data_IF_951198078078
#
_entry.id   IF_951198078078
#
_cell.length_a   1.000
_cell.length_b   1.000
_cell.length_c   1.000
_cell.angle_alpha   90.00
_cell.angle_beta   90.00
_cell.angle_gamma   90.00
#
_symmetry.space_group_name_H-M   'P 1'
#
loop_
_entity.id
_entity.type
_entity.pdbx_description
1 polymer ?
#
# COMPACT_ATOMS: atom_id res chain seq x y z
N UNK A 1 15.07 -14.74 -25.89
CA UNK A 1 14.02 -13.60 -26.25
C UNK A 1 14.94 -12.66 -26.24
N UNK A 2 14.75 -11.65 -27.38
CA UNK A 2 15.34 -10.48 -27.65
C UNK A 2 14.56 -9.37 -27.45
N UNK A 3 15.08 -8.89 -26.43
CA UNK A 3 14.07 -7.58 -25.55
C UNK A 3 14.92 -6.28 -25.89
N UNK A 4 14.32 -5.37 -26.79
CA UNK A 4 15.01 -3.93 -27.11
C UNK A 4 14.53 -3.22 -25.82
N UNK A 5 15.30 -2.29 -25.47
CA UNK A 5 14.88 -1.21 -24.82
C UNK A 5 14.93 0.32 -25.09
N UNK A 6 13.25 0.84 -24.85
CA UNK A 6 13.66 2.21 -26.24
C UNK A 6 13.14 3.19 -24.80
N UNK A 7 13.57 4.09 -24.94
CA UNK A 7 13.44 5.26 -24.02
C UNK A 7 12.21 6.41 -24.28
N UNK A 8 11.59 7.02 -23.97
CA UNK A 8 10.66 7.61 -24.11
C UNK A 8 10.12 8.30 -23.25
N UNK A 9 10.55 10.15 -23.58
CA UNK A 9 10.30 10.99 -22.27
C UNK A 9 10.67 10.54 -21.28
N UNK A 10 11.59 10.42 -20.85
CA UNK A 10 12.33 10.06 -19.72
C UNK A 10 11.66 8.61 -18.84
N UNK A 11 11.32 7.73 -19.47
CA UNK A 11 10.85 6.39 -19.41
C UNK A 11 11.59 5.19 -20.31
N UNK A 12 11.52 3.97 -19.66
CA UNK A 12 12.11 2.95 -20.08
C UNK A 12 11.23 1.87 -20.56
N UNK A 13 10.77 1.59 -21.79
CA UNK A 13 10.19 0.36 -22.54
C UNK A 13 10.82 -0.56 -23.26
N UNK A 14 10.13 -1.56 -22.56
CA UNK A 14 10.51 -3.08 -23.64
C UNK A 14 9.88 -3.46 -24.30
N UNK A 15 10.51 -3.36 -26.23
CA UNK A 15 10.11 -3.61 -27.00
C UNK A 15 10.07 -5.07 -27.37
N UNK A 16 9.24 -5.79 -27.95
CA UNK A 16 9.06 -7.61 -28.20
C UNK A 16 8.47 -7.86 -28.76
N UNK A 17 8.17 -8.95 -29.77
CA UNK A 17 7.44 -9.23 -30.55
C UNK A 17 5.93 -9.66 -29.99
N UNK A 18 5.32 -9.42 -30.85
CA UNK A 18 3.47 -9.66 -30.09
C UNK A 18 3.35 -10.80 -29.69
N UNK A 19 3.92 -12.01 -30.29
CA UNK A 19 3.69 -13.27 -30.06
C UNK A 19 4.29 -13.47 -28.37
N UNK A 20 5.46 -12.99 -28.44
CA UNK A 20 6.12 -13.34 -27.14
C UNK A 20 5.55 -12.31 -26.32
N UNK A 21 4.54 -10.98 -26.56
CA UNK A 21 3.98 -10.26 -25.83
C UNK A 21 2.92 -11.49 -25.09
N UNK A 22 2.01 -11.43 -26.29
CA UNK A 22 1.15 -12.77 -25.66
C UNK A 22 1.59 -13.98 -24.85
N UNK A 23 2.21 -14.57 -25.27
CA UNK A 23 3.26 -15.59 -24.39
C UNK A 23 3.16 -15.65 -23.07
N UNK A 24 3.76 -13.86 -22.76
CA UNK A 24 3.70 -13.59 -21.31
C UNK A 24 2.63 -13.05 -20.57
N UNK A 25 1.77 -12.51 -21.45
CA UNK A 25 0.61 -12.01 -21.30
C UNK A 25 -1.02 -13.44 -20.56
N UNK A 26 -0.35 -14.51 -21.16
CA UNK A 26 -1.10 -15.54 -20.84
C UNK A 26 -0.55 -16.68 -19.87
N UNK A 27 0.51 -15.29 -19.05
CA UNK A 27 0.60 -15.88 -17.66
C UNK A 27 0.09 -14.82 -16.54
N UNK A 28 -1.28 -15.38 -16.09
CA UNK A 28 -1.84 -14.93 -15.29
C UNK A 28 -1.60 -13.77 -14.32
N UNK A 29 0.05 -14.50 -13.75
CA UNK A 29 0.21 -13.83 -12.68
C UNK A 29 1.44 -12.16 -13.06
N UNK A 30 2.10 -12.01 -14.38
CA UNK A 30 2.37 -11.25 -15.03
C UNK A 30 1.65 -10.27 -14.98
N UNK A 31 0.36 -10.84 -16.02
CA UNK A 31 -0.75 -9.91 -16.15
C UNK A 31 -1.36 -8.87 -15.07
N UNK A 32 -0.88 -9.40 -14.06
CA UNK A 32 -2.02 -8.86 -12.74
C UNK A 32 -0.55 -7.88 -11.93
N UNK A 33 0.03 -8.06 -12.33
CA UNK A 33 1.61 -7.36 -11.73
C UNK A 33 1.52 -5.99 -12.54
N UNK A 34 1.74 -6.69 -14.27
CA UNK A 34 1.40 -5.26 -14.73
C UNK A 34 0.35 -3.84 -14.61
N UNK A 35 -0.68 -4.77 -14.59
CA UNK A 35 -1.98 -3.95 -14.28
C UNK A 35 -1.92 -3.20 -12.73
N UNK A 36 -1.59 -3.90 -11.74
CA UNK A 36 -1.41 -3.22 -10.50
C UNK A 36 -0.19 -2.13 -10.47
N UNK A 37 1.20 -2.26 -11.37
CA UNK A 37 2.23 -1.24 -11.23
C UNK A 37 1.45 -0.03 -12.06
N UNK A 38 0.32 -0.24 -13.17
CA UNK A 38 0.32 0.46 -14.27
C UNK A 38 -0.87 1.68 -13.24
N UNK A 39 -1.75 1.03 -12.40
CA UNK A 39 -2.70 1.63 -11.48
C UNK A 39 -2.10 2.27 -10.81
N UNK A 40 -1.14 1.93 -9.91
CA UNK A 40 -0.22 2.60 -8.97
C UNK A 40 0.37 4.08 -9.31
N UNK A 41 0.75 3.59 -10.54
CA UNK A 41 1.85 4.61 -11.53
C UNK A 41 0.64 5.65 -11.25
N UNK A 42 -0.26 5.11 -11.78
CA UNK A 42 -1.67 6.69 -12.31
C UNK A 42 -1.92 7.09 -10.94
N UNK A 43 -2.23 6.72 -9.77
CA UNK A 43 -2.57 7.18 -8.80
C UNK A 43 -1.10 8.39 -8.12
N UNK A 44 -0.11 7.92 -8.26
CA UNK A 44 0.52 8.65 -8.45
C UNK A 44 0.94 9.99 -9.00
N UNK A 45 0.70 10.25 -10.02
CA UNK A 45 0.91 10.92 -10.77
C UNK A 45 -0.52 11.79 -10.93
N UNK A 46 -1.75 11.27 -10.25
CA UNK A 46 -2.77 12.20 -10.09
C UNK A 46 -2.62 12.39 -8.49
N UNK A 47 -1.53 12.42 -7.70
CA UNK A 47 -1.90 13.27 -6.15
C UNK A 47 -2.14 12.54 -5.61
N UNK A 48 -3.23 11.28 -5.74
CA UNK A 48 -4.00 10.73 -5.10
C UNK A 48 -3.41 9.45 -3.99
N UNK A 49 -2.33 9.09 -4.48
CA UNK A 49 -1.87 8.27 -3.42
C UNK A 49 -0.38 9.07 -2.74
N UNK A 50 -0.07 8.49 -1.58
CA UNK A 50 1.02 8.74 -1.07
C UNK A 50 2.10 7.50 -1.30
N UNK A 51 3.09 8.14 -1.68
CA UNK A 51 4.20 6.43 -1.66
C UNK A 51 4.34 6.31 -0.66
N UNK A 52 4.19 4.64 -0.12
CA UNK A 52 4.69 4.30 0.78
C UNK A 52 6.15 4.05 1.13
N UNK A 53 6.37 4.69 2.30
CA UNK A 53 7.92 4.69 2.53
C UNK A 53 8.78 3.02 2.88
N UNK A 54 9.74 2.55 2.29
CA UNK A 54 10.32 1.30 2.21
C UNK A 54 10.14 1.32 3.70
N UNK A 55 10.47 1.59 4.73
CA UNK A 55 10.69 0.96 6.34
C UNK A 55 9.00 0.40 6.33
N UNK A 56 8.19 0.83 6.13
CA UNK A 56 6.58 0.79 6.15
C UNK A 56 6.04 -0.79 5.32
N UNK A 57 6.54 -0.64 4.45
CA UNK A 57 6.81 -1.95 3.41
C UNK A 57 7.76 -3.20 3.97
N UNK A 58 8.73 -2.56 4.48
CA UNK A 58 9.21 -4.09 4.98
C UNK A 58 8.66 -4.51 5.84
N UNK A 59 8.46 -3.62 7.36
CA UNK A 59 7.74 -3.92 8.69
C UNK A 59 6.60 -4.94 8.10
N UNK A 60 5.53 -4.17 6.93
CA UNK A 60 4.55 -5.12 6.91
C UNK A 60 4.67 -6.43 6.33
N UNK A 61 5.37 -6.76 5.50
CA UNK A 61 6.07 -7.78 4.78
C UNK A 61 6.69 -8.94 6.20
N UNK A 62 7.10 -8.01 7.33
CA UNK A 62 7.59 -9.20 8.46
C UNK A 62 6.82 -9.51 9.48
N UNK A 63 5.44 -8.69 8.72
CA UNK A 63 4.10 -9.77 9.16
C UNK A 63 3.41 -8.25 10.52
N UNK A 64 4.12 -7.55 10.87
CA UNK A 64 4.06 -6.54 11.92
C UNK A 64 2.64 -5.68 11.77
N UNK A 65 1.48 -5.95 12.59
CA UNK A 65 0.37 -5.14 12.33
C UNK A 65 0.42 -3.50 11.36
N UNK A 66 0.01 -3.44 10.36
CA UNK A 66 -0.40 -2.68 9.81
C UNK A 66 -0.28 -1.11 10.34
N UNK A 67 -1.82 -1.37 11.59
CA UNK A 67 -1.97 -0.02 12.60
C UNK A 67 -0.68 0.38 12.69
N UNK A 68 -0.15 -0.76 13.51
CA UNK A 68 0.94 -0.31 14.91
C UNK A 68 2.27 0.12 14.03
N UNK A 69 2.47 -0.15 12.59
CA UNK A 69 3.89 0.51 11.99
C UNK A 69 3.26 2.46 11.26
N UNK A 70 1.94 2.39 11.03
CA UNK A 70 1.59 3.63 10.34
C UNK A 70 1.69 3.89 11.81
N UNK A 71 1.08 3.70 12.82
CA UNK A 71 1.27 4.95 14.26
C UNK A 71 3.03 5.55 14.58
N UNK A 72 3.39 4.45 14.65
CA UNK A 72 4.61 4.23 15.22
C UNK A 72 5.87 5.19 14.15
N UNK A 73 5.44 4.94 12.70
CA UNK A 73 5.62 6.03 11.75
C UNK A 73 5.24 7.43 12.02
N UNK A 74 4.34 7.81 12.00
CA UNK A 74 3.57 8.99 12.33
C UNK A 74 4.27 10.00 13.40
N UNK A 75 4.90 8.64 15.04
CA UNK A 75 5.39 9.06 15.83
C UNK A 75 4.24 9.00 17.23
N UNK A 76 3.52 8.56 16.88
CA UNK A 76 2.63 8.61 18.33
C UNK A 76 2.04 7.43 18.70
N UNK A 77 1.57 7.74 20.27
CA UNK A 77 1.58 6.38 20.87
C UNK A 77 0.15 6.03 21.01
N UNK A 78 -0.22 5.03 21.41
CA UNK A 78 -1.66 4.34 21.33
C UNK A 78 -2.56 5.17 21.78
N UNK A 79 -2.31 6.21 23.09
CA UNK A 79 -2.89 7.00 23.55
C UNK A 79 -2.93 8.41 22.54
N UNK A 80 -2.17 9.24 22.29
CA UNK A 80 -2.28 9.49 21.12
C UNK A 80 -2.90 9.54 19.87
N UNK A 81 -2.88 8.44 19.09
CA UNK A 81 -3.89 7.89 18.01
C UNK A 81 -5.17 7.64 18.40
N UNK A 82 -5.57 7.58 20.00
CA UNK A 82 -6.80 7.18 20.57
C UNK A 82 -7.90 9.03 20.78
N UNK A 83 -6.67 9.45 21.04
CA UNK A 83 -7.31 11.22 21.36
C UNK A 83 -7.53 11.76 20.04
N UNK A 84 -6.52 11.16 19.15
CA UNK A 84 -6.62 11.88 18.03
C UNK A 84 -8.35 11.52 17.22
N UNK A 85 -8.19 9.68 17.18
CA UNK A 85 -9.31 9.12 16.06
C UNK A 85 -10.37 8.81 16.95
N UNK A 86 -10.67 9.43 18.16
CA UNK A 86 -11.75 8.78 19.25
C UNK A 86 -11.88 7.43 19.48
N UNK A 87 -11.25 6.12 19.21
CA UNK A 87 -11.05 5.29 19.08
C UNK A 87 -10.37 4.93 20.67
N UNK A 88 -10.85 3.81 21.28
CA UNK A 88 -10.16 3.88 22.86
C UNK A 88 -8.83 3.00 22.59
N UNK A 89 -7.95 3.61 23.75
CA UNK A 89 -6.80 2.76 23.56
C UNK A 89 -6.66 1.16 23.65
N UNK A 90 -7.44 0.66 24.49
CA UNK A 90 -8.06 -0.68 24.67
C UNK A 90 -8.05 -1.19 23.00
N UNK A 91 -9.06 -0.96 22.42
CA UNK A 91 -9.51 -1.41 21.51
C UNK A 91 -8.40 -1.06 20.21
N UNK A 92 -7.42 -0.16 20.00
CA UNK A 92 -6.16 0.29 19.43
C UNK A 92 -5.12 -1.12 20.08
N UNK A 93 -4.83 -1.07 21.37
CA UNK A 93 -4.09 -2.11 21.92
C UNK A 93 -4.45 -3.55 21.12
N UNK A 94 -6.11 -3.90 21.34
CA UNK A 94 -6.63 -4.89 20.81
C UNK A 94 -6.13 -5.79 18.88
N UNK A 95 -6.30 -4.20 18.20
CA UNK A 95 -6.46 -4.69 17.15
C UNK A 95 -5.11 -4.46 16.74
N UNK A 96 -3.87 -3.50 17.29
CA UNK A 96 -2.64 -3.96 17.09
C UNK A 96 -2.14 -5.60 17.12
N UNK A 97 -2.29 -5.93 17.97
CA UNK A 97 -2.21 -7.51 18.41
C UNK A 97 -3.11 -8.67 17.66
N UNK A 98 -4.43 -8.04 17.12
CA UNK A 98 -4.65 -8.97 16.21
C UNK A 98 -6.09 -9.63 16.78
N UNK A 99 -6.31 -9.31 17.96
CA UNK A 99 -7.55 -9.40 18.84
C UNK A 99 -8.62 -9.01 18.11
N UNK A 100 -8.38 -8.06 17.47
CA UNK A 100 -9.76 -7.16 17.07
C UNK A 100 -9.94 -6.79 15.79
N UNK A 101 -10.76 -6.89 15.26
CA UNK A 101 -10.32 -6.39 13.51
C UNK A 101 -11.10 -4.57 13.34
N UNK A 102 -11.59 -4.32 14.28
CA UNK A 102 -12.51 -2.97 13.86
C UNK A 102 -13.33 -2.89 12.56
N UNK A 103 -14.45 -2.53 13.01
CA UNK A 103 -15.16 -2.17 12.30
C UNK A 103 -14.91 -0.79 10.59
N UNK A 104 -15.25 -0.45 9.57
CA UNK A 104 -15.16 0.42 9.07
C UNK A 104 -15.08 1.98 9.40
N UNK A 105 -16.51 2.16 10.18
CA UNK A 105 -16.20 3.63 10.88
C UNK A 105 -14.96 3.36 12.04
N UNK A 106 -14.74 2.21 12.71
CA UNK A 106 -13.22 2.57 13.67
C UNK A 106 -12.20 2.77 12.45
N UNK A 107 -11.91 1.86 11.58
CA UNK A 107 -10.78 2.10 10.49
C UNK A 107 -10.94 3.56 9.52
N UNK A 108 -11.89 4.05 9.31
CA UNK A 108 -11.95 5.17 8.68
C UNK A 108 -11.42 6.66 9.72
N UNK A 109 -11.88 6.67 11.00
CA UNK A 109 -11.25 7.26 11.94
C UNK A 109 -10.12 7.28 11.99
N UNK A 110 -8.97 6.02 12.35
CA UNK A 110 -7.53 5.65 12.51
C UNK A 110 -6.98 6.16 11.10
N UNK A 111 -7.81 6.19 9.97
CA UNK A 111 -7.25 6.45 8.60
C UNK A 111 -6.89 8.06 8.96
N UNK A 112 -7.69 8.68 9.41
CA UNK A 112 -7.87 10.38 9.16
C UNK A 112 -7.18 10.50 10.19
N UNK A 113 -6.91 10.46 11.59
CA UNK A 113 -6.00 10.48 12.42
C UNK A 113 -4.31 10.37 12.39
N UNK A 114 -4.17 8.80 11.22
CA UNK A 114 -3.08 8.83 10.75
C UNK A 114 -2.26 9.55 9.25
N UNK A 115 -3.66 10.24 8.75
CA UNK A 115 -3.51 10.84 7.41
C UNK A 115 -3.15 9.65 6.45
N UNK A 116 -3.43 8.68 6.01
CA UNK A 116 -3.54 7.51 5.47
C UNK A 116 -4.73 7.38 4.99
N UNK A 117 -5.29 6.56 3.62
CA UNK A 117 -6.20 6.02 3.25
C UNK A 117 -6.73 4.63 4.07
N UNK A 118 -8.02 4.64 3.79
CA UNK A 118 -8.51 3.42 4.51
C UNK A 118 -7.69 2.08 3.89
N UNK A 119 -7.63 1.62 2.73
CA UNK A 119 -6.73 0.84 2.07
C UNK A 119 -5.36 0.43 2.52
N UNK A 120 -5.01 1.30 3.40
CA UNK A 120 -3.58 1.10 3.32
C UNK A 120 -3.62 0.48 5.12
N UNK A 121 -4.77 0.82 5.98
CA UNK A 121 -5.38 0.11 6.98
C UNK A 121 -6.06 -1.23 6.66
N UNK A 122 -6.51 -1.00 5.83
CA UNK A 122 -7.29 -2.58 5.77
C UNK A 122 -6.73 -3.90 5.52
#
# INVERSE_FOLDING_TARGET
>A
MRIEKITRQGKEFAVLPMDELKKLMDDAEMLADVKAYDAAKARIERGKDELIPLEIAERRLAGESTLKVWREYRGLTQEDLANASKVSRPMIAAMEVGHKKGGIGTLKRLAVALNVDLDHLA
#
